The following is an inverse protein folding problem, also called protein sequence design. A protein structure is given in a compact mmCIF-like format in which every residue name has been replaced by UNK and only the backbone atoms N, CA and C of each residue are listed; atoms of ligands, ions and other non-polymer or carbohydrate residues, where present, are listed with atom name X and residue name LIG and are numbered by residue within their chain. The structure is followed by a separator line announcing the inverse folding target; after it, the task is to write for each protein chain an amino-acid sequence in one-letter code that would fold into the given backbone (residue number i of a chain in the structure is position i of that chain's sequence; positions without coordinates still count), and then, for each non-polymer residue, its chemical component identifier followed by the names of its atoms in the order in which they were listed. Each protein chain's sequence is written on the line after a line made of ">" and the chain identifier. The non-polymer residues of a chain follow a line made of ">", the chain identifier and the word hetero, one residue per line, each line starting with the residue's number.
data_IF_010992782099
#
_entry.id   IF_010992782099
#
_cell.length_a   1.000
_cell.length_b   1.000
_cell.length_c   1.000
_cell.angle_alpha   90.00
_cell.angle_beta   90.00
_cell.angle_gamma   90.00
#
_symmetry.space_group_name_H-M   'P 1'
#
loop_
_entity.id
_entity.type
_entity.pdbx_description
1 polymer ?
#
# COMPACT_ATOMS: atom_id res chain seq x y z
N UNK A 1 19.59 -13.36 2.10
CA UNK A 1 19.75 -12.21 2.05
C UNK A 1 18.46 -11.63 0.94
N UNK A 2 17.49 -10.83 1.28
CA UNK A 2 16.29 -10.75 0.75
C UNK A 2 16.48 -9.33 -0.51
N UNK A 3 16.47 -10.11 -1.72
CA UNK A 3 17.03 -8.68 -2.61
C UNK A 3 15.84 -7.71 -2.43
N UNK A 4 16.54 -6.39 -2.41
CA UNK A 4 15.50 -5.11 -2.55
C UNK A 4 15.59 -4.95 -3.53
N UNK A 5 14.16 -5.40 -4.42
CA UNK A 5 13.77 -4.67 -5.79
C UNK A 5 12.98 -5.25 -5.89
N UNK A 6 11.31 -4.83 -6.24
CA UNK A 6 10.14 -5.61 -6.91
C UNK A 6 9.47 -6.69 -6.09
N UNK A 7 9.03 -5.95 -4.87
CA UNK A 7 8.31 -6.31 -4.01
C UNK A 7 6.95 -5.67 -3.62
N UNK A 8 5.64 -5.92 -3.86
CA UNK A 8 4.87 -5.24 -3.33
C UNK A 8 4.34 -4.77 -2.42
N UNK A 9 4.05 -3.26 -2.38
CA UNK A 9 3.53 -2.51 -0.74
C UNK A 9 2.02 -3.32 -0.32
N UNK A 10 2.65 -4.50 0.76
CA UNK A 10 1.55 -4.83 1.77
C UNK A 10 1.11 -3.84 2.78
N UNK A 11 -0.21 -4.06 3.31
CA UNK A 11 -0.65 -3.47 3.94
C UNK A 11 0.15 -3.27 5.56
N UNK A 12 0.64 -4.43 5.66
CA UNK A 12 1.45 -4.74 6.99
C UNK A 12 2.69 -3.69 6.91
N UNK A 13 2.92 -3.33 6.16
CA UNK A 13 4.43 -2.31 5.93
C UNK A 13 4.03 -1.52 5.94
N UNK A 14 3.02 -0.57 6.15
CA UNK A 14 2.46 0.67 6.04
C UNK A 14 2.11 1.34 7.53
N UNK A 15 2.70 2.04 8.03
CA UNK A 15 2.75 2.55 9.51
C UNK A 15 1.50 3.80 9.43
N UNK A 16 1.34 4.83 8.29
CA UNK A 16 0.56 5.88 8.14
C UNK A 16 0.21 5.77 6.64
N UNK A 17 -0.98 6.76 6.49
CA UNK A 17 -1.91 7.19 5.04
C UNK A 17 -2.23 8.76 5.48
N UNK A 18 -1.72 9.36 4.36
CA UNK A 18 -2.01 10.93 4.20
C UNK A 18 -2.30 11.13 3.14
N UNK A 19 -3.68 12.11 2.96
CA UNK A 19 -4.56 12.75 2.21
C UNK A 19 -5.57 11.55 1.61
N UNK A 20 -6.35 11.93 0.44
CA UNK A 20 -7.33 11.50 0.38
C UNK A 20 -7.28 10.87 -1.22
N UNK A 21 -7.68 9.67 -1.21
CA UNK A 21 -7.56 8.97 -2.91
C UNK A 21 -7.85 7.87 -3.27
N UNK A 22 -8.34 7.37 -4.31
CA UNK A 22 -9.42 6.54 -4.26
C UNK A 22 -8.58 5.39 -4.89
N UNK A 23 -9.14 3.76 -5.04
CA UNK A 23 -8.29 3.12 -5.92
C UNK A 23 -8.34 3.21 -7.43
N UNK A 24 -7.15 2.71 -7.78
CA UNK A 24 -6.55 3.16 -8.96
C UNK A 24 -5.82 4.56 -8.91
N UNK A 25 -6.09 5.05 -8.20
CA UNK A 25 -5.16 6.68 -8.21
C UNK A 25 -3.74 6.17 -8.04
N UNK A 26 -3.08 7.33 -8.38
CA UNK A 26 -1.50 7.07 -8.58
C UNK A 26 -1.04 7.95 -7.21
N UNK A 27 -0.03 7.04 -6.29
CA UNK A 27 -0.13 7.43 -4.83
C UNK A 27 1.18 7.19 -4.72
N UNK A 28 1.97 8.15 -3.96
CA UNK A 28 3.37 8.52 -3.34
C UNK A 28 3.90 7.33 -2.23
N UNK A 29 4.77 6.52 -2.25
CA UNK A 29 5.06 5.69 -1.01
C UNK A 29 6.37 6.46 -0.39
N UNK A 30 6.35 7.02 0.76
CA UNK A 30 7.67 7.98 1.81
C UNK A 30 8.22 7.30 2.71
N UNK A 31 9.28 7.83 3.19
CA UNK A 31 9.85 7.20 4.23
C UNK A 31 9.58 7.86 5.60
N UNK A 32 9.76 7.37 6.68
CA UNK A 32 9.44 7.96 7.60
C UNK A 32 10.66 9.40 8.17
N UNK A 33 11.34 10.03 6.90
CA UNK A 33 11.66 10.94 6.83
C UNK A 33 11.34 12.06 6.14
N UNK A 34 9.58 11.61 5.62
CA UNK A 34 9.55 12.55 4.65
C UNK A 34 9.44 12.20 3.11
N UNK A 35 10.97 10.87 2.90
CA UNK A 35 11.70 11.04 1.21
C UNK A 35 10.71 9.71 0.86
N UNK A 36 10.39 10.56 -1.01
CA UNK A 36 9.62 9.54 -1.72
C UNK A 36 10.76 8.42 -1.79
N UNK A 37 10.16 7.09 -1.93
CA UNK A 37 11.25 6.35 -2.79
C UNK A 37 10.77 5.59 -3.24
N UNK A 38 8.73 5.91 -4.06
CA UNK A 38 8.23 4.89 -4.78
C UNK A 38 7.22 5.87 -5.36
N UNK A 39 6.27 5.81 -6.33
CA UNK A 39 5.10 5.78 -7.14
C UNK A 39 4.32 4.51 -6.93
N UNK A 40 3.06 4.84 -7.35
CA UNK A 40 2.11 3.22 -7.87
C UNK A 40 0.93 3.74 -7.40
N UNK A 41 -0.01 2.72 -8.59
CA UNK A 41 -1.59 2.90 -8.24
C UNK A 41 -1.64 2.18 -7.10
N UNK A 42 -2.77 2.57 -6.11
CA UNK A 42 -3.11 1.97 -4.94
C UNK A 42 -4.25 0.87 -5.30
N UNK A 43 -4.40 0.05 -4.95
CA UNK A 43 -5.68 -0.89 -4.97
C UNK A 43 -6.69 -1.21 -3.94
N UNK A 44 -6.64 0.01 -2.96
CA UNK A 44 -7.43 0.60 -1.95
C UNK A 44 -7.88 1.84 -1.70
N UNK A 45 -8.49 2.68 -1.43
CA UNK A 45 -8.72 3.87 -1.10
C UNK A 45 -8.03 4.35 0.06
N UNK A 46 -8.08 5.79 0.43
CA UNK A 46 -7.18 5.74 1.48
C UNK A 46 -7.67 5.63 2.84
N UNK A 47 -9.54 5.67 2.85
CA UNK A 47 -10.07 5.38 3.84
C UNK A 47 -9.86 4.06 4.19
N UNK A 48 -10.11 3.13 3.28
CA UNK A 48 -9.57 1.24 3.55
C UNK A 48 -8.73 1.25 4.29
N UNK A 49 -7.57 2.09 3.52
CA UNK A 49 -6.14 1.64 4.28
C UNK A 49 -5.52 2.48 5.12
N UNK A 50 -6.45 2.94 5.89
CA UNK A 50 -6.68 3.38 7.05
C UNK A 50 -6.89 2.28 7.91
N UNK A 51 -8.17 1.82 7.57
CA UNK A 51 -8.36 0.98 8.32
C UNK A 51 -7.66 -0.43 8.24
N UNK A 52 -6.82 -0.65 7.48
CA UNK A 52 -5.85 -2.10 6.82
C UNK A 52 -4.63 -1.60 7.13
N UNK A 53 -3.88 -0.33 7.20
CA UNK A 53 -2.83 0.21 7.75
C UNK A 53 -2.31 -1.25 9.24
N UNK A 54 -0.66 -2.03 8.64
CA UNK A 54 -0.32 -2.76 10.21
C UNK A 54 -1.14 -4.15 10.04
N UNK A 55 -2.01 -4.72 9.23
CA UNK A 55 -2.55 -5.84 9.05
C UNK A 55 -1.87 -6.94 8.31
N UNK A 56 -2.25 -8.34 8.66
CA UNK A 56 -2.03 -9.20 7.67
C UNK A 56 -2.89 -8.80 6.85
N UNK A 57 -2.34 -9.69 5.51
CA UNK A 57 -3.32 -9.92 4.19
C UNK A 57 -4.53 -10.60 4.50
N UNK A 58 -4.52 -11.98 5.23
CA UNK A 58 -5.67 -12.86 5.41
C UNK A 58 -6.50 -11.62 6.53
N UNK A 59 -6.32 -10.76 7.33
CA UNK A 59 -7.44 -10.08 8.31
C UNK A 59 -7.92 -9.06 7.54
N UNK A 60 -7.65 -8.10 5.44
CA UNK A 60 -8.00 -7.27 5.00
C UNK A 60 -9.47 -7.74 5.13
N UNK A 61 -10.04 -9.11 4.58
CA UNK A 61 -11.13 -9.15 4.50
C UNK A 61 -12.41 -9.36 5.66
N UNK A 62 -11.78 -9.67 6.68
CA UNK A 62 -12.52 -9.05 8.08
C UNK A 62 -12.83 -7.82 8.34
N UNK A 63 -11.87 -7.10 8.06
CA UNK A 63 -11.97 -5.34 8.76
C UNK A 63 -12.82 -4.66 7.51
N UNK A 64 -12.19 -5.15 6.08
CA UNK A 64 -13.04 -4.51 4.82
C UNK A 64 -14.43 -4.77 4.47
N UNK A 65 -14.67 -6.34 4.55
CA UNK A 65 -15.85 -7.14 4.42
C UNK A 65 -15.84 -7.13 2.86
N UNK A 66 -14.46 -7.22 2.40
CA UNK A 66 -13.79 -7.33 1.40
C UNK A 66 -12.35 -7.65 1.13
N UNK A 67 -12.44 -8.54 0.15
CA UNK A 67 -10.76 -8.57 -0.45
C UNK A 67 -10.17 -8.68 -1.87
N UNK A 68 -9.77 -7.63 -2.90
CA UNK A 68 -10.00 -8.22 -4.06
C UNK A 68 -8.18 -8.22 -4.49
N UNK A 69 -7.21 -7.93 -3.56
CA UNK A 69 -6.00 -8.03 -3.56
C UNK A 69 -5.66 -7.88 -2.00
N UNK A 70 -4.47 -8.57 -2.20
CA UNK A 70 -3.13 -9.23 -1.03
C UNK A 70 -2.50 -7.83 -0.85
N UNK A 71 -2.01 -7.21 -2.12
CA UNK A 71 -1.10 -6.33 -1.89
C UNK A 71 -1.65 -4.43 -1.89
N UNK A 72 -1.65 -3.25 -1.82
CA UNK A 72 -1.75 -1.96 -1.45
C UNK A 72 -1.44 -1.43 -2.91
N UNK A 73 0.19 -1.50 -3.29
CA UNK A 73 0.74 -1.71 -4.63
C UNK A 73 1.29 -2.71 -5.16
N UNK A 74 0.79 -3.27 -6.40
CA UNK A 74 1.54 -4.48 -6.78
C UNK A 74 2.45 -4.08 -7.19
N UNK A 75 3.62 -4.50 -7.50
CA UNK A 75 5.02 -4.45 -7.99
C UNK A 75 5.24 -4.17 -9.34
N UNK A 76 4.42 -4.17 -10.12
CA UNK A 76 3.93 -4.28 -11.75
C UNK A 76 3.59 -2.63 -11.93
N UNK A 77 2.67 -2.50 -10.86
CA UNK A 77 2.31 -0.89 -10.97
C UNK A 77 3.09 -0.07 -10.32
N UNK A 78 4.31 -0.49 -9.70
CA UNK A 78 5.42 0.37 -8.80
C UNK A 78 6.38 1.07 -9.24
N UNK A 79 6.97 2.32 -9.17
CA UNK A 79 8.12 2.69 -9.76
C UNK A 79 8.83 2.89 -9.03
N UNK A 80 9.90 2.71 -8.82
CA UNK A 80 11.12 3.08 -7.48
C UNK A 80 11.53 4.34 -8.35
N UNK A 81 12.17 5.31 -7.49
CA UNK A 81 12.89 6.59 -7.75
C UNK A 81 14.42 6.74 -7.71
#
# INVERSE_FOLDING_TARGET
>A
MRKAGGCSILPAGITDVEGEFEAGNTISVVNKNGHELARGLSNYSSEELDMIKGAKTSEIENILGHKHFDEVIHRDDLVIL
#
